data_IF_257976119609
#
_entry.id   IF_257976119609
#
_cell.length_a   1.000
_cell.length_b   1.000
_cell.length_c   1.000
_cell.angle_alpha   90.00
_cell.angle_beta   90.00
_cell.angle_gamma   90.00
#
_symmetry.space_group_name_H-M   'P 1'
#
loop_
_entity.id
_entity.type
_entity.pdbx_description
1 polymer ?
#
# COMPACT_ATOMS: atom_id res chain seq x y z
N UNK A 1 -5.23 20.95 7.22
CA UNK A 1 -3.99 21.45 6.09
C UNK A 1 -3.35 19.51 6.06
N UNK A 2 -3.54 18.45 6.41
CA UNK A 2 -2.33 17.60 6.41
C UNK A 2 -3.12 16.37 5.86
N UNK A 3 -4.64 16.35 5.65
CA UNK A 3 -5.73 15.29 4.73
C UNK A 3 -5.92 15.89 3.84
N UNK A 4 -5.53 17.11 3.50
CA UNK A 4 -5.23 17.22 2.11
C UNK A 4 -4.54 16.84 0.92
N UNK A 5 -3.16 16.95 1.54
CA UNK A 5 -1.88 15.82 0.92
C UNK A 5 -1.88 14.37 1.31
N UNK A 6 -2.51 13.86 2.36
CA UNK A 6 -3.10 12.71 2.38
C UNK A 6 -3.68 12.30 0.70
N UNK A 7 -4.28 12.72 0.88
CA UNK A 7 -5.80 12.87 -0.53
C UNK A 7 -4.76 13.08 -1.72
N UNK A 8 -4.07 13.95 -1.78
CA UNK A 8 -3.10 14.26 -2.86
C UNK A 8 -2.02 13.10 -3.19
N UNK A 9 -1.78 12.34 -2.21
CA UNK A 9 -0.41 11.58 -2.24
C UNK A 9 -1.36 10.60 -2.88
N UNK A 10 -2.14 10.09 -2.59
CA UNK A 10 -3.48 8.88 -2.72
C UNK A 10 -3.79 9.27 -4.23
N UNK A 11 -3.99 10.18 -4.85
CA UNK A 11 -4.61 10.50 -6.45
C UNK A 11 -3.18 10.48 -7.21
N UNK A 12 -2.51 10.55 -6.54
CA UNK A 12 -1.02 10.63 -7.43
C UNK A 12 -0.55 9.10 -6.94
N UNK A 13 -0.71 8.50 -6.53
CA UNK A 13 -0.66 7.10 -6.30
C UNK A 13 -1.45 6.01 -7.63
N UNK A 14 -2.77 6.05 -7.10
CA UNK A 14 -3.61 6.03 -8.11
C UNK A 14 -3.36 6.32 -9.57
N UNK A 15 -3.23 7.28 -10.02
CA UNK A 15 -2.53 8.08 -11.34
C UNK A 15 -1.28 7.15 -11.78
N UNK A 16 -0.34 6.78 -10.90
CA UNK A 16 0.48 5.97 -11.42
C UNK A 16 0.73 4.97 -11.29
N UNK A 17 -0.43 3.90 -11.13
CA UNK A 17 -0.83 2.88 -11.32
C UNK A 17 -1.73 3.05 -12.68
N UNK A 18 -2.57 3.75 -13.04
CA UNK A 18 -3.29 3.44 -14.09
C UNK A 18 -2.02 3.93 -15.37
N UNK A 19 -1.63 4.94 -14.95
CA UNK A 19 -0.62 5.46 -16.21
C UNK A 19 0.59 4.14 -16.79
N UNK A 20 0.71 3.68 -15.40
CA UNK A 20 1.60 2.53 -16.32
C UNK A 20 1.06 1.06 -16.15
N UNK A 21 -0.58 0.93 -16.06
CA UNK A 21 -0.62 -0.72 -16.08
C UNK A 21 -0.53 -1.34 -14.28
N UNK A 22 0.35 -0.96 -13.73
CA UNK A 22 1.15 -1.42 -12.63
C UNK A 22 0.06 -2.18 -11.71
N UNK A 23 -0.31 -3.58 -12.44
CA UNK A 23 -1.26 -4.13 -11.29
C UNK A 23 -0.41 -5.32 -10.65
N UNK A 24 -1.71 -5.62 -9.04
CA UNK A 24 -0.76 -6.31 -8.87
C UNK A 24 0.58 -5.48 -7.63
N UNK A 25 0.51 -4.53 -7.41
CA UNK A 25 1.70 -3.43 -7.24
C UNK A 25 1.32 -3.35 -5.63
N UNK A 26 0.90 -4.45 -4.74
CA UNK A 26 0.03 -3.99 -3.25
C UNK A 26 1.13 -3.65 -2.68
N UNK A 27 2.27 -4.24 -2.51
CA UNK A 27 3.57 -4.39 -1.55
C UNK A 27 4.62 -2.79 -1.98
N UNK A 28 4.51 -2.88 -3.42
CA UNK A 28 5.13 -1.86 -3.93
C UNK A 28 4.14 -0.12 -3.62
N UNK A 29 3.29 -0.25 -3.72
CA UNK A 29 2.20 1.46 -3.70
C UNK A 29 2.00 1.39 -1.94
N UNK A 30 1.98 0.59 -1.27
CA UNK A 30 1.56 0.46 0.29
C UNK A 30 3.20 0.85 1.23
N UNK A 31 4.03 0.52 0.54
CA UNK A 31 5.21 0.82 0.79
C UNK A 31 5.55 2.54 0.91
N UNK A 32 5.40 2.84 -1.02
CA UNK A 32 5.19 4.29 -1.41
C UNK A 32 3.93 5.32 -0.40
N UNK A 33 2.88 4.95 -0.38
CA UNK A 33 2.10 5.71 0.27
C UNK A 33 2.74 5.77 2.27
N UNK A 34 2.86 4.86 2.75
CA UNK A 34 3.60 4.80 3.99
C UNK A 34 4.73 5.96 3.97
N UNK A 35 5.93 5.89 3.35
CA UNK A 35 6.88 6.69 3.38
C UNK A 35 5.77 8.52 3.21
N UNK A 36 5.53 8.10 2.56
CA UNK A 36 4.63 9.88 1.90
C UNK A 36 3.96 10.13 3.45
N UNK A 37 3.19 8.61 3.72
CA UNK A 37 2.06 9.76 5.27
C UNK A 37 2.84 9.87 6.37
N UNK A 38 4.10 9.40 6.21
CA UNK A 38 5.42 9.86 7.41
C UNK A 38 6.10 10.88 7.21
N UNK A 39 6.21 11.53 5.91
CA UNK A 39 6.51 12.60 5.61
C UNK A 39 5.78 13.99 5.67
N UNK A 40 4.16 13.59 5.21
CA UNK A 40 3.48 14.83 5.96
C UNK A 40 2.75 14.86 6.99
N UNK A 41 3.55 14.07 8.34
CA UNK A 41 3.45 14.22 9.54
C UNK A 41 1.93 12.99 9.97
N UNK A 42 1.98 12.18 9.19
CA UNK A 42 0.81 10.83 9.53
C UNK A 42 1.77 10.18 10.41
N UNK A 43 0.87 9.10 11.15
CA UNK A 43 2.12 7.79 11.97
C UNK A 43 0.97 6.08 11.24
N UNK A 44 1.08 6.56 10.17
CA UNK A 44 0.80 5.47 9.39
C UNK A 44 1.69 3.74 9.97
N UNK A 45 1.06 2.69 9.86
CA UNK A 45 1.39 1.55 9.88
C UNK A 45 1.31 0.33 8.33
N UNK A 46 2.35 0.10 8.40
CA UNK A 46 2.50 -0.59 7.28
C UNK A 46 2.37 -1.99 7.09
N UNK A 47 1.18 -2.61 6.52
CA UNK A 47 0.65 -4.14 7.15
C UNK A 47 0.82 -5.20 5.99
N UNK A 48 0.99 -6.20 6.13
CA UNK A 48 0.46 -7.70 5.44
C UNK A 48 0.02 -8.79 5.83
N UNK A 49 -0.41 -9.15 5.42
CA UNK A 49 -1.84 -10.43 5.50
C UNK A 49 -2.91 -10.69 4.75
N UNK A 50 -3.68 -11.75 4.81
CA UNK A 50 -4.69 -12.01 4.09
C UNK A 50 -5.65 -11.02 4.41
N UNK A 51 -6.75 -11.01 2.96
CA UNK A 51 -7.82 -10.12 2.79
C UNK A 51 -8.76 -10.89 2.24
N UNK A 52 -9.82 -10.97 3.12
CA UNK A 52 -11.01 -12.24 2.15
C UNK A 52 -12.66 -11.06 1.95
N UNK A 53 -12.75 -11.60 1.15
CA UNK A 53 -13.85 -11.15 0.81
C UNK A 53 -15.15 -12.15 0.90
N UNK A 54 -15.98 -11.52 2.00
CA UNK A 54 -17.21 -12.44 3.07
C UNK A 54 -18.16 -12.85 1.46
N UNK A 55 -18.40 -12.12 1.01
CA UNK A 55 -19.71 -11.98 -0.26
C UNK A 55 -19.18 -13.18 -1.05
N UNK A 56 -18.08 -13.86 -1.05
CA UNK A 56 -17.60 -14.87 -2.52
C UNK A 56 -17.06 -15.60 -1.77
N UNK A 57 -16.62 -15.37 -0.22
CA UNK A 57 -15.44 -16.46 0.50
C UNK A 57 -13.95 -16.51 0.25
N UNK A 58 -13.71 -15.95 -0.86
CA UNK A 58 -12.63 -15.37 -1.45
C UNK A 58 -11.36 -14.80 -0.67
N UNK A 59 -10.22 -15.35 -0.41
CA UNK A 59 -9.33 -14.78 -0.01
C UNK A 59 -7.74 -14.35 -0.36
N UNK A 60 -6.83 -13.93 -0.19
CA UNK A 60 -5.82 -13.55 -1.05
C UNK A 60 -4.93 -13.02 -0.36
N UNK A 61 -3.31 -12.59 -0.30
CA UNK A 61 -2.60 -12.17 0.32
C UNK A 61 -2.43 -10.53 -0.04
N UNK A 62 -2.20 -10.18 1.14
CA UNK A 62 -2.47 -8.24 0.70
C UNK A 62 -1.00 -7.62 1.01
N UNK A 63 -0.60 -6.58 0.84
CA UNK A 63 -0.26 -5.21 1.75
C UNK A 63 -0.78 -4.41 1.93
N UNK A 64 -1.34 -3.03 2.88
CA UNK A 64 -2.08 -2.33 2.69
C UNK A 64 -1.44 -1.29 3.77
N UNK A 65 -2.40 0.16 3.98
CA UNK A 65 -1.28 0.72 5.21
C UNK A 65 -2.68 1.24 6.06
N UNK A 66 -2.68 1.58 7.10
CA UNK A 66 -3.88 1.97 8.55
C UNK A 66 -3.12 2.99 9.11
N UNK A 67 -4.21 4.15 9.23
CA UNK A 67 -3.59 5.20 9.59
C UNK A 67 -5.12 5.61 10.52
N UNK A 68 -4.49 5.85 12.22
CA UNK A 68 -6.25 5.95 12.95
C UNK A 68 -6.96 4.85 12.92
N UNK A 69 -6.60 3.82 12.77
CA UNK A 69 -7.54 2.17 12.76
C UNK A 69 -8.28 2.51 11.38
N UNK A 70 -8.05 3.27 10.06
CA UNK A 70 -8.81 3.71 8.58
C UNK A 70 -7.51 2.73 7.97
N UNK A 71 -8.21 1.87 6.90
CA UNK A 71 -7.34 1.45 5.52
C UNK A 71 -7.80 2.17 4.71
N UNK A 72 -6.06 2.25 4.08
CA UNK A 72 -5.73 2.98 2.76
C UNK A 72 -5.01 2.41 1.68
N UNK A 73 -5.59 2.19 0.98
CA UNK A 73 -5.06 0.69 0.15
C UNK A 73 -5.26 1.11 -1.48
N UNK A 74 -4.32 1.95 -2.25
CA UNK A 74 -4.59 2.01 -3.88
C UNK A 74 -5.01 0.77 -4.26
N UNK A 75 -3.81 -0.31 -4.36
CA UNK A 75 -3.82 -1.66 -5.21
C UNK A 75 -5.01 -2.53 -5.00
N UNK A 76 -6.00 -2.55 -4.07
CA UNK A 76 -6.54 -3.59 -4.06
C UNK A 76 -8.14 -3.14 -5.10
N UNK A 77 -7.82 -1.78 -5.53
CA UNK A 77 -8.42 -1.32 -6.48
C UNK A 77 -7.88 -1.91 -8.14
N UNK A 78 -6.81 -2.47 -8.63
CA UNK A 78 -5.89 -2.61 -9.47
C UNK A 78 -5.14 -3.93 -8.82
N UNK A 79 -5.92 -5.14 -8.90
CA UNK A 79 -5.52 -6.42 -8.73
C UNK A 79 -4.69 -6.98 -10.59
N UNK A 80 -3.74 -8.04 -10.22
CA UNK A 80 -3.20 -8.80 -11.29
C UNK A 80 -3.98 -8.88 -12.47
N UNK A 81 -3.78 -8.83 -13.31
CA UNK A 81 -4.10 -8.81 -14.41
C UNK A 81 -5.14 -9.90 -14.67
N UNK A 82 -6.64 -9.76 -15.24
CA UNK A 82 -7.19 -10.85 -15.89
C UNK A 82 -8.07 -11.25 -14.42
N UNK A 83 -7.95 -10.57 -13.11
CA UNK A 83 -8.67 -10.54 -11.89
C UNK A 83 -9.82 -9.48 -11.78
N UNK A 84 -10.76 -9.71 -11.77
CA UNK A 84 -11.83 -8.82 -11.33
C UNK A 84 -11.68 -7.82 -10.01
N UNK A 85 -11.22 -6.77 -9.81
CA UNK A 85 -10.97 -5.83 -8.54
C UNK A 85 -11.60 -6.55 -7.53
N UNK A 86 -12.25 -6.47 -5.87
CA UNK A 86 -12.73 -6.78 -4.95
C UNK A 86 -13.73 -5.76 -4.31
N UNK A 87 -12.94 -4.39 -4.84
CA UNK A 87 -13.98 -2.91 -4.51
C UNK A 87 -12.77 -2.14 -5.68
N UNK A 88 -13.01 -0.68 -5.20
CA UNK A 88 -12.24 0.34 -5.81
C UNK A 88 -10.99 0.89 -4.71
N UNK A 89 -9.92 1.60 -5.42
CA UNK A 89 -9.02 1.76 -4.20
C UNK A 89 -9.85 2.38 -3.01
N UNK A 90 -8.96 2.26 -1.49
CA UNK A 90 -10.14 2.36 -0.48
C UNK A 90 -9.51 3.74 0.34
N UNK A 91 -10.17 4.47 0.71
CA UNK A 91 -9.43 5.84 1.46
C UNK A 91 -10.52 5.80 2.93
N UNK A 92 -9.65 5.85 3.89
CA UNK A 92 -10.56 6.14 5.09
C UNK A 92 -11.32 4.95 5.48
N UNK A 93 -10.78 3.46 5.02
CA UNK A 93 -12.17 2.52 4.84
C UNK A 93 -13.09 2.34 4.08
N UNK A 94 -12.94 3.14 3.49
CA UNK A 94 -14.12 3.06 2.12
C UNK A 94 -14.10 3.13 0.88
N UNK A 95 -14.91 2.67 0.37
CA UNK A 95 -14.51 2.26 -1.40
C UNK A 95 -14.97 3.78 -2.14
N UNK A 96 -13.62 3.61 -2.47
CA UNK A 96 -13.55 5.61 -3.17
C UNK A 96 -15.01 5.35 -4.64
N UNK A 97 -15.51 4.49 -5.01
CA UNK A 97 -16.55 4.65 -6.01
C UNK A 97 -17.78 4.64 -5.51
N UNK A 98 -18.08 3.62 -4.37
CA UNK A 98 -19.71 4.21 -3.70
C UNK A 98 -19.57 4.78 -2.52
N UNK A 99 -18.49 5.48 -1.65
CA UNK A 99 -18.76 5.82 -0.59
C UNK A 99 -18.98 5.42 0.31
N UNK A 100 -19.23 3.84 0.26
CA UNK A 100 -19.63 3.01 1.50
C UNK A 100 -18.32 2.73 2.06
N UNK A 101 -18.42 2.08 3.59
CA UNK A 101 -17.22 1.35 4.31
C UNK A 101 -17.27 0.00 3.67
N UNK A 102 -15.87 -0.59 3.31
CA UNK A 102 -15.81 -2.08 2.92
C UNK A 102 -16.17 -3.03 4.00
N UNK A 103 -16.08 -3.99 3.40
CA UNK A 103 -16.92 -5.20 4.24
C UNK A 103 -16.08 -5.98 4.36
N UNK A 104 -14.64 -5.85 3.79
CA UNK A 104 -13.69 -7.08 3.64
C UNK A 104 -13.32 -6.90 5.09
N UNK A 105 -12.50 -8.41 5.46
CA UNK A 105 -11.94 -8.63 6.42
C UNK A 105 -10.41 -8.49 6.14
N UNK A 106 -10.02 -7.53 6.34
CA UNK A 106 -8.56 -7.47 6.31
C UNK A 106 -7.51 -7.80 7.80
N UNK A 107 -6.52 -8.92 8.05
CA UNK A 107 -5.97 -9.67 8.67
C UNK A 107 -6.82 -10.81 9.04
N UNK A 108 -7.22 -11.47 7.98
CA UNK A 108 -7.86 -12.72 7.92
C UNK A 108 -6.85 -13.78 8.07
N UNK A 109 -7.20 -15.25 9.01
CA UNK A 109 -6.81 -15.99 9.23
C UNK A 109 -6.95 -17.19 8.43
N UNK A 110 -6.48 -17.73 7.37
CA UNK A 110 -6.85 -19.26 6.86
C UNK A 110 -5.78 -19.57 7.43
N UNK A 111 -6.22 -21.16 6.63
CA UNK A 111 -5.53 -22.38 7.63
C UNK A 111 -4.18 -22.41 6.44
N UNK A 112 -3.79 -21.76 5.14
CA UNK A 112 -2.67 -21.69 4.69
C UNK A 112 -1.98 -20.52 4.93
N UNK A 113 -2.38 -19.59 5.45
CA UNK A 113 -1.68 -18.37 6.04
C UNK A 113 -0.93 -17.62 4.20
N UNK A 114 -0.11 -16.74 4.84
CA UNK A 114 0.83 -16.21 3.57
C UNK A 114 1.19 -17.29 2.64
N UNK A 115 1.42 -16.66 0.82
CA UNK A 115 2.11 -17.66 -0.15
C UNK A 115 3.48 -17.23 0.44
N UNK A 116 4.33 -18.37 -0.38
CA UNK A 116 5.67 -17.81 -0.70
C UNK A 116 6.62 -16.51 -0.77
N UNK A 117 5.71 -15.71 -1.58
CA UNK A 117 5.68 -14.20 -1.57
C UNK A 117 5.80 -13.54 -0.75
N UNK A 118 4.17 -13.28 -0.24
CA UNK A 118 3.86 -12.05 0.86
C UNK A 118 4.48 -12.65 2.31
N UNK A 119 5.05 -14.58 2.46
CA UNK A 119 5.84 -14.64 3.49
C UNK A 119 7.87 -13.92 3.32
N UNK A 120 7.96 -14.04 2.28
CA UNK A 120 9.34 -13.42 1.94
C UNK A 120 9.25 -11.90 2.59
N UNK A 121 7.78 -11.50 1.45
CA UNK A 121 7.89 -9.68 1.58
C UNK A 121 7.68 -9.36 3.19
N UNK A 122 7.24 -10.36 4.16
CA UNK A 122 6.62 -9.73 5.27
C UNK A 122 7.96 -9.79 6.42
N UNK A 123 8.85 -10.61 5.82
CA UNK A 123 10.56 -10.72 6.37
C UNK A 123 11.12 -9.44 6.24
N UNK A 124 10.73 -9.04 4.99
CA UNK A 124 12.14 -8.05 4.18
C UNK A 124 11.61 -6.42 4.76
N UNK A 125 12.67 -5.64 5.13
CA UNK A 125 13.00 -4.38 5.39
C UNK A 125 12.69 -3.68 3.95
N UNK A 126 12.33 -2.41 4.39
CA UNK A 126 12.00 -1.46 2.94
C UNK A 126 13.17 -1.81 2.26
N UNK A 127 14.40 -1.96 2.60
CA UNK A 127 16.17 -1.60 1.83
C UNK A 127 15.97 -3.25 1.47
N UNK A 128 15.68 -4.12 2.07
CA UNK A 128 15.83 -5.12 1.25
C UNK A 128 14.62 -5.69 0.21
N UNK A 129 13.51 -5.18 0.45
CA UNK A 129 12.39 -5.18 -0.46
C UNK A 129 12.76 -4.98 -1.94
N UNK A 130 13.08 -3.35 -2.00
CA UNK A 130 13.34 -2.73 -2.73
C UNK A 130 14.59 -3.00 -3.76
N UNK A 131 15.49 -3.39 -2.73
CA UNK A 131 16.67 -4.51 -3.95
C UNK A 131 16.40 -5.44 -4.45
N UNK A 132 15.95 -6.66 -3.44
CA UNK A 132 15.55 -8.23 -3.99
C UNK A 132 14.17 -8.34 -4.86
N UNK A 133 13.32 -7.22 -4.81
CA UNK A 133 11.99 -7.42 -5.59
C UNK A 133 12.33 -6.60 -6.43
N UNK A 134 13.65 -6.14 -7.01
CA UNK A 134 14.01 -5.09 -7.71
C UNK A 134 12.79 -3.97 -8.13
N UNK A 135 12.34 -3.60 -6.77
CA UNK A 135 10.91 -1.95 -6.28
C UNK A 135 11.81 -1.06 -6.79
N UNK A 136 11.04 -0.03 -6.93
CA UNK A 136 11.47 1.52 -7.07
C UNK A 136 10.69 2.41 -6.08
N UNK A 137 10.80 1.90 -4.68
CA UNK A 137 9.88 2.40 -3.73
C UNK A 137 10.52 4.05 -3.32
N UNK A 138 12.12 4.25 -3.64
CA UNK A 138 12.48 5.37 -3.19
C UNK A 138 12.39 6.31 -4.37
N UNK A 139 12.15 5.43 -5.67
CA UNK A 139 11.99 6.97 -6.68
C UNK A 139 10.90 7.07 -6.63
N UNK A 140 9.78 6.38 -7.14
CA UNK A 140 8.48 6.36 -6.73
C UNK A 140 7.89 7.52 -5.68
N UNK A 141 8.77 7.13 -4.37
CA UNK A 141 8.40 8.15 -3.06
C UNK A 141 8.89 10.01 -3.82
N UNK A 142 9.97 9.49 -4.23
CA UNK A 142 10.83 11.21 -4.62
C UNK A 142 9.80 11.62 -5.90
N UNK A 143 9.63 10.93 -6.64
CA UNK A 143 8.06 11.46 -8.23
C UNK A 143 7.80 12.03 -7.48
N UNK A 144 6.42 10.96 -6.70
CA UNK A 144 5.15 11.84 -5.65
C UNK A 144 5.19 12.92 -5.14
N UNK A 145 6.58 12.58 -4.08
CA UNK A 145 6.75 13.48 -3.17
C UNK A 145 7.24 15.00 -3.83
N UNK A 146 7.43 15.23 -5.00
CA UNK A 146 7.78 16.53 -5.90
C UNK A 146 6.17 16.90 -5.95
N UNK A 147 5.42 15.83 -6.29
CA UNK A 147 4.05 16.29 -6.58
C UNK A 147 3.40 17.06 -5.75
N UNK A 148 3.64 16.82 -4.41
CA UNK A 148 3.10 17.18 -3.30
C UNK A 148 3.97 18.54 -2.61
N UNK A 149 5.40 19.00 -2.78
CA UNK A 149 6.39 20.16 -2.48
C UNK A 149 7.09 19.13 -1.66
N UNK A 150 7.26 18.07 -1.34
CA UNK A 150 8.57 17.67 -1.01
C UNK A 150 9.86 17.08 -1.48
N UNK A 151 10.69 17.71 -0.89
CA UNK A 151 12.10 17.75 -1.72
C UNK A 151 12.95 16.64 -0.99
N UNK A 152 12.52 15.31 -1.37
CA UNK A 152 13.42 14.29 -0.94
C UNK A 152 14.25 13.33 -1.39
N UNK A 153 15.19 12.74 -1.13
CA UNK A 153 16.73 12.07 -2.12
C UNK A 153 17.14 10.71 -1.70
N UNK A 154 17.17 10.02 -2.36
CA UNK A 154 16.82 8.49 -2.20
C UNK A 154 17.94 8.40 -0.97
N UNK A 155 19.28 8.86 -0.77
CA UNK A 155 19.98 8.70 0.42
C UNK A 155 19.23 8.87 1.87
N UNK A 156 18.05 10.55 2.14
CA UNK A 156 17.31 10.50 3.22
C UNK A 156 16.27 9.33 3.31
N UNK A 157 15.83 8.92 2.16
CA UNK A 157 14.44 8.14 2.46
C UNK A 157 15.11 6.33 2.64
N UNK A 158 16.38 6.44 2.62
CA UNK A 158 16.95 4.90 2.75
C UNK A 158 17.47 4.82 4.19
N UNK A 159 18.54 5.76 4.61
CA UNK A 159 18.32 6.15 6.00
C UNK A 159 17.73 6.64 7.27
N UNK A 160 16.33 6.98 6.56
CA UNK A 160 15.29 6.98 7.18
C UNK A 160 14.58 6.02 7.98
N UNK A 161 14.26 5.15 6.30
CA UNK A 161 12.85 3.78 5.89
C UNK A 161 13.28 2.75 5.40
N UNK A 162 14.91 2.94 5.42
CA UNK A 162 15.37 1.79 5.19
C UNK A 162 15.28 0.56 5.80
N UNK A 163 15.34 0.56 7.07
CA UNK A 163 15.12 -0.93 8.31
C UNK A 163 13.30 -0.90 8.59
N UNK A 164 12.32 -0.32 7.62
CA UNK A 164 11.25 -0.41 8.15
C UNK A 164 11.05 -1.89 7.86
N UNK A 165 9.59 -2.74 8.06
CA UNK A 165 9.58 -4.08 7.67
C UNK A 165 7.90 -3.59 8.13
N UNK A 166 6.73 -4.59 7.01
CA UNK A 166 6.03 -4.88 7.48
C UNK A 166 5.39 -5.55 8.74
N UNK A 167 4.38 -4.96 9.11
CA UNK A 167 4.02 -5.72 10.59
C UNK A 167 2.49 -6.61 10.06
N UNK A 168 2.38 -8.17 10.07
CA UNK A 168 1.82 -9.33 10.30
C UNK A 168 0.56 -9.07 11.06
N UNK A 169 -0.61 -8.97 10.25
CA UNK A 169 -1.65 -8.75 10.80
C UNK A 169 -3.11 -9.71 11.22
#
# INVERSE_FOLDING_TARGET
>A
MNNSKLKQIFENLISLVEEKKWYGACHDISAVFYILAKEVGFEPTLLIGEVRNPATGSYFDHSWVCIDEKIYDVAIGYPNHGIDPPCAPIFMSKDLITDKEIDMEFGFHSEHGLDDTASKVSKWTLREYDKEAAACVWKHSIQIGKCIGLHLTEKYLVDTYGDVSRTLA
#
